data_IF_527396879421
#
_entry.id   IF_527396879421
#
_cell.length_a   1.000
_cell.length_b   1.000
_cell.length_c   1.000
_cell.angle_alpha   90.00
_cell.angle_beta   90.00
_cell.angle_gamma   90.00
#
_symmetry.space_group_name_H-M   'P 1'
#
loop_
_entity.id
_entity.type
_entity.pdbx_description
1 polymer ?
#
# COMPACT_ATOMS: atom_id res chain seq x y z
N UNK A 1 -23.98 64.01 -29.70
CA UNK A 1 -23.30 64.03 -30.68
C UNK A 1 -21.91 62.82 -30.65
N UNK A 2 -22.04 61.96 -31.57
CA UNK A 2 -21.93 60.75 -31.49
C UNK A 2 -19.86 60.22 -31.60
N UNK A 3 -19.60 59.01 -30.57
CA UNK A 3 -18.82 58.20 -31.10
C UNK A 3 -17.17 58.56 -31.72
N UNK A 4 -16.20 58.01 -30.91
CA UNK A 4 -15.40 57.20 -31.26
C UNK A 4 -14.65 56.84 -29.99
N UNK A 5 -13.88 55.16 -29.16
CA UNK A 5 -13.95 54.07 -29.38
C UNK A 5 -12.76 53.76 -29.73
N UNK A 6 -11.75 53.08 -29.17
CA UNK A 6 -10.79 51.88 -29.23
C UNK A 6 -9.57 51.47 -28.39
N UNK A 7 -9.88 50.98 -28.15
CA UNK A 7 -8.76 49.82 -26.27
C UNK A 7 -7.38 49.47 -27.19
N UNK A 8 -6.37 49.73 -26.09
CA UNK A 8 -5.72 47.97 -26.25
C UNK A 8 -4.71 48.24 -24.65
N UNK A 9 -4.91 47.45 -23.44
CA UNK A 9 -4.14 46.15 -23.17
C UNK A 9 -2.81 46.65 -22.03
N UNK A 10 -2.23 45.94 -21.25
CA UNK A 10 -2.32 44.88 -20.95
C UNK A 10 -1.56 45.03 -19.48
N UNK A 11 -2.38 44.30 -18.57
CA UNK A 11 -1.28 43.80 -17.57
C UNK A 11 -0.10 44.66 -16.37
N UNK A 12 -0.33 44.60 -14.93
CA UNK A 12 0.71 44.48 -13.81
C UNK A 12 -0.60 43.62 -12.86
N UNK A 13 -0.13 42.32 -12.44
CA UNK A 13 0.72 41.12 -12.26
C UNK A 13 1.14 41.62 -11.03
N UNK A 14 0.72 41.20 -9.71
CA UNK A 14 1.65 40.54 -9.02
C UNK A 14 1.00 39.56 -7.74
N UNK A 15 0.07 38.43 -8.61
CA UNK A 15 -0.42 37.30 -7.81
C UNK A 15 1.05 36.57 -7.03
N UNK A 16 0.80 36.35 -5.72
CA UNK A 16 1.91 35.48 -4.91
C UNK A 16 2.01 34.66 -6.26
N UNK A 17 2.97 34.04 -6.69
CA UNK A 17 3.30 32.76 -7.00
C UNK A 17 3.63 31.76 -5.52
N UNK A 18 2.47 31.07 -5.19
CA UNK A 18 2.25 29.87 -4.28
C UNK A 18 2.92 28.64 -5.33
N UNK A 19 4.23 28.75 -5.49
CA UNK A 19 5.20 27.48 -6.51
C UNK A 19 4.48 26.44 -6.04
N UNK A 20 3.59 26.13 -6.27
CA UNK A 20 3.15 24.86 -6.09
C UNK A 20 4.38 23.93 -7.12
N UNK A 21 5.32 22.92 -7.04
CA UNK A 21 6.08 22.49 -7.34
C UNK A 21 5.44 21.45 -7.38
N UNK A 22 5.20 21.26 -9.22
CA UNK A 22 4.48 20.30 -9.18
C UNK A 22 5.23 18.75 -9.56
N UNK A 23 5.49 18.13 -8.35
CA UNK A 23 6.05 17.32 -8.28
C UNK A 23 6.19 16.09 -8.83
N UNK A 24 7.00 15.72 -9.41
CA UNK A 24 6.92 13.78 -10.34
C UNK A 24 6.68 13.07 -9.31
N UNK A 25 5.89 11.93 -10.22
CA UNK A 25 5.73 10.80 -9.04
C UNK A 25 6.63 10.30 -9.05
N UNK A 26 7.64 10.34 -9.51
CA UNK A 26 9.06 9.62 -9.86
C UNK A 26 9.95 10.37 -8.51
N UNK A 27 9.48 11.58 -7.96
CA UNK A 27 10.85 12.22 -7.23
C UNK A 27 9.87 11.65 -5.59
N UNK A 28 8.70 10.81 -5.62
CA UNK A 28 8.30 10.15 -3.97
C UNK A 28 9.63 9.52 -3.61
N UNK A 29 10.14 9.65 -2.14
CA UNK A 29 10.86 8.98 -1.89
C UNK A 29 10.59 7.66 -0.91
N UNK A 30 9.02 7.86 -0.18
CA UNK A 30 8.20 7.10 0.55
C UNK A 30 6.88 6.81 0.04
N UNK A 31 6.52 5.79 0.10
CA UNK A 31 4.67 5.67 0.11
C UNK A 31 4.44 6.42 0.32
N UNK A 32 4.20 7.08 1.95
CA UNK A 32 3.37 7.92 2.27
C UNK A 32 3.40 9.34 1.15
N UNK A 33 5.07 9.86 0.62
CA UNK A 33 5.23 10.86 -0.25
C UNK A 33 4.03 10.89 -1.56
N UNK A 34 4.32 9.71 -2.03
CA UNK A 34 3.45 9.36 -3.51
C UNK A 34 1.93 9.53 -2.94
N UNK A 35 1.82 8.73 -1.90
CA UNK A 35 0.43 8.63 -1.26
C UNK A 35 -0.02 10.27 -1.68
N UNK A 36 0.49 10.79 -0.79
CA UNK A 36 -0.04 12.51 -0.97
C UNK A 36 0.08 12.93 -2.20
N UNK A 37 1.35 12.79 -3.17
CA UNK A 37 1.18 13.28 -4.25
C UNK A 37 0.07 12.70 -5.18
N UNK A 38 -0.58 11.37 -5.22
CA UNK A 38 -1.79 11.01 -6.16
C UNK A 38 -2.80 11.75 -5.61
N UNK A 39 -3.13 11.60 -4.36
CA UNK A 39 -4.02 11.74 -3.39
C UNK A 39 -4.73 12.99 -3.46
N UNK A 40 -4.01 14.21 -4.05
CA UNK A 40 -4.76 15.17 -4.90
C UNK A 40 -5.30 15.64 -5.64
N UNK A 41 -5.30 14.21 -6.42
CA UNK A 41 -6.62 13.51 -7.89
C UNK A 41 -7.58 13.01 -6.96
N UNK A 42 -8.75 13.70 -6.91
CA UNK A 42 -10.04 12.90 -6.52
C UNK A 42 -10.86 12.45 -6.65
N UNK A 43 -10.43 12.10 -8.47
CA UNK A 43 -11.49 11.47 -9.17
C UNK A 43 -10.80 10.24 -9.75
N UNK A 44 -9.96 9.75 -9.30
CA UNK A 44 -9.42 8.30 -9.47
C UNK A 44 -9.76 7.14 -8.74
N UNK A 45 -10.37 6.46 -9.70
CA UNK A 45 -10.80 4.89 -8.97
C UNK A 45 -9.58 4.04 -8.53
N UNK A 46 -10.26 3.11 -7.70
CA UNK A 46 -9.45 2.24 -6.75
C UNK A 46 -7.68 1.39 -7.65
N UNK A 47 -9.02 1.23 -9.17
CA UNK A 47 -8.14 0.30 -10.14
C UNK A 47 -7.32 1.51 -10.36
N UNK A 48 -7.26 2.51 -10.77
CA UNK A 48 -6.26 3.90 -11.43
C UNK A 48 -5.22 4.22 -10.58
N UNK A 49 -6.38 4.32 -8.83
CA UNK A 49 -4.96 4.56 -8.04
C UNK A 49 -3.67 4.19 -8.36
N UNK A 50 -3.95 2.28 -8.25
CA UNK A 50 -3.37 1.45 -7.86
C UNK A 50 -2.60 1.24 -9.07
N UNK A 51 -2.92 1.12 -10.13
CA UNK A 51 -1.94 1.31 -11.27
C UNK A 51 -0.95 2.51 -11.64
N UNK A 52 -1.51 3.32 -10.78
CA UNK A 52 -0.27 4.89 -10.85
C UNK A 52 0.54 4.53 -9.88
N UNK A 53 0.11 4.27 -8.56
CA UNK A 53 0.93 4.38 -7.56
C UNK A 53 2.04 3.00 -7.90
N UNK A 54 1.38 1.94 -8.42
CA UNK A 54 2.79 0.83 -9.02
C UNK A 54 3.85 0.90 -10.19
N UNK A 55 3.54 2.54 -11.02
CA UNK A 55 4.09 2.58 -11.76
C UNK A 55 5.65 3.27 -11.45
N UNK A 56 5.72 3.64 -9.77
CA UNK A 56 6.67 4.42 -9.44
C UNK A 56 7.80 3.08 -9.33
N UNK A 57 8.99 3.08 -9.55
CA UNK A 57 9.83 2.32 -9.97
C UNK A 57 10.37 1.84 -8.75
N UNK A 58 10.61 2.63 -7.43
CA UNK A 58 10.64 1.86 -6.27
C UNK A 58 9.59 1.32 -5.43
N UNK A 59 8.48 0.91 -5.83
CA UNK A 59 7.22 0.00 -5.62
C UNK A 59 8.04 -1.01 -4.93
N UNK A 60 8.30 -1.98 -5.58
CA UNK A 60 8.89 -3.32 -5.13
C UNK A 60 9.85 -2.93 -3.95
N UNK A 61 10.92 -1.77 -3.95
CA UNK A 61 11.41 -1.76 -2.96
C UNK A 61 11.23 -1.21 -1.78
N UNK A 62 10.37 -0.23 -1.96
CA UNK A 62 9.17 0.39 -0.45
C UNK A 62 8.70 -1.15 0.37
N UNK A 63 8.08 -2.57 -0.55
CA UNK A 63 7.55 -3.51 0.29
C UNK A 63 8.43 -4.11 1.07
N UNK A 64 9.71 -3.70 0.89
CA UNK A 64 10.77 -4.13 1.17
C UNK A 64 11.84 -3.06 2.93
N UNK A 65 11.37 -2.09 2.51
CA UNK A 65 11.92 -0.80 3.08
C UNK A 65 11.28 0.08 3.90
N UNK A 66 9.35 -0.12 3.66
CA UNK A 66 8.49 0.75 4.24
C UNK A 66 7.19 -0.08 4.45
N UNK A 67 7.39 -0.93 4.83
CA UNK A 67 6.24 -2.20 5.25
C UNK A 67 5.08 -2.10 6.02
N UNK A 68 5.07 -1.15 6.94
CA UNK A 68 3.93 -0.34 7.63
C UNK A 68 3.05 0.50 6.77
N UNK A 69 4.25 1.17 5.57
CA UNK A 69 3.14 2.21 4.82
C UNK A 69 2.58 1.31 4.07
N UNK A 70 3.48 1.01 3.39
CA UNK A 70 2.98 -0.15 2.20
C UNK A 70 1.74 -1.14 2.82
N UNK A 71 1.58 -1.46 3.85
CA UNK A 71 0.13 -2.11 4.58
C UNK A 71 -1.42 -1.01 4.15
N UNK A 72 -0.97 0.41 4.53
CA UNK A 72 -1.86 1.09 4.34
C UNK A 72 -2.47 1.58 3.21
N UNK A 73 -1.15 1.73 2.06
CA UNK A 73 -1.14 1.98 0.57
C UNK A 73 -2.21 0.46 0.11
N UNK A 74 -1.58 -0.50 0.17
CA UNK A 74 -2.44 -1.72 -0.31
C UNK A 74 -4.43 -1.91 0.75
N UNK A 75 -4.20 -1.21 1.73
CA UNK A 75 -5.54 -0.78 2.04
C UNK A 75 -7.00 0.05 0.92
N UNK A 76 -6.00 0.39 -0.14
CA UNK A 76 -7.07 1.23 -0.57
C UNK A 76 -6.95 0.84 -2.44
N UNK A 77 -5.67 -0.23 -2.50
CA UNK A 77 -6.39 -1.25 -3.98
C UNK A 77 -7.19 -2.26 -3.68
N UNK A 78 -7.68 -2.55 -5.03
CA UNK A 78 -9.23 -3.62 -5.02
C UNK A 78 -8.51 -4.79 -4.57
N UNK A 79 -9.44 -5.35 -3.25
CA UNK A 79 -9.32 -6.64 -2.86
C UNK A 79 -8.34 -7.34 -3.01
N UNK A 80 -8.68 -7.81 -4.56
CA UNK A 80 -7.73 -8.93 -4.72
C UNK A 80 -6.54 -8.68 -5.21
N UNK A 81 -6.02 -7.65 -5.70
CA UNK A 81 -4.60 -7.40 -5.80
C UNK A 81 -3.74 -7.15 -4.60
N UNK A 82 -4.75 -6.50 -3.28
CA UNK A 82 -4.39 -6.07 -2.27
C UNK A 82 -3.65 -7.60 -1.22
N UNK A 83 -4.65 -8.41 -1.51
CA UNK A 83 -4.53 -9.61 -0.88
C UNK A 83 -3.23 -10.74 -1.30
N UNK A 84 -3.06 -10.45 -2.25
CA UNK A 84 -1.64 -11.25 -2.82
C UNK A 84 -0.64 -10.96 -2.63
N UNK A 85 -0.24 -9.20 -2.60
CA UNK A 85 0.49 -8.30 -2.66
C UNK A 85 0.57 -8.30 -0.61
N UNK A 86 -0.25 -8.45 0.36
CA UNK A 86 -0.27 -8.43 1.19
C UNK A 86 0.70 -9.99 1.73
N UNK A 87 -0.24 -11.00 1.41
CA UNK A 87 0.41 -11.97 1.84
C UNK A 87 2.11 -11.96 1.21
N UNK A 88 2.70 -11.21 -0.33
CA UNK A 88 4.16 -11.21 -0.13
C UNK A 88 4.82 -10.32 0.53
N UNK A 89 4.36 -9.28 1.19
CA UNK A 89 4.92 -8.40 1.90
C UNK A 89 4.70 -8.91 3.24
N UNK A 90 3.88 -9.79 3.86
CA UNK A 90 4.31 -10.36 4.90
C UNK A 90 5.00 -11.68 5.00
N UNK A 91 5.32 -12.27 4.30
CA UNK A 91 6.29 -13.45 3.79
C UNK A 91 8.27 -12.98 4.01
N UNK A 92 8.11 -11.39 3.36
CA UNK A 92 9.43 -11.46 3.38
C UNK A 92 9.71 -9.86 4.38
N UNK A 93 8.29 -9.77 5.14
CA UNK A 93 9.00 -8.45 6.49
C UNK A 93 9.02 -9.63 7.77
N UNK A 94 8.49 -10.92 7.94
CA UNK A 94 8.63 -11.63 8.81
C UNK A 94 9.88 -11.97 9.17
N UNK A 95 10.97 -12.27 8.27
CA UNK A 95 12.15 -12.74 8.23
C UNK A 95 13.32 -11.38 9.07
N UNK A 96 12.83 -10.09 8.35
CA UNK A 96 13.34 -9.19 8.55
C UNK A 96 13.17 -8.48 10.30
N UNK A 97 11.68 -8.83 11.06
CA UNK A 97 11.60 -8.61 12.09
C UNK A 97 10.02 -9.27 12.46
N UNK A 98 10.31 -10.24 13.04
CA UNK A 98 8.73 -11.01 13.73
C UNK A 98 7.74 -9.58 14.70
N UNK A 99 8.22 -9.55 15.65
CA UNK A 99 7.72 -8.77 16.49
C UNK A 99 7.07 -7.27 16.09
N UNK A 100 7.35 -6.99 14.47
CA UNK A 100 6.62 -5.63 14.17
C UNK A 100 5.74 -5.83 13.29
N UNK A 101 5.98 -7.23 12.68
CA UNK A 101 4.98 -7.53 11.48
C UNK A 101 3.84 -8.44 12.68
N UNK A 102 4.19 -8.84 13.53
CA UNK A 102 3.01 -9.35 14.37
C UNK A 102 2.47 -8.34 14.95
N UNK A 103 2.67 -7.41 15.70
CA UNK A 103 2.07 -6.31 15.64
C UNK A 103 1.25 -5.37 15.04
N UNK A 104 1.74 -5.38 13.72
CA UNK A 104 0.48 -4.57 12.79
C UNK A 104 -0.10 -5.48 12.45
N UNK A 105 -0.03 -7.14 12.50
CA UNK A 105 -1.25 -7.77 11.84
C UNK A 105 -2.42 -7.69 13.17
N UNK A 106 -1.68 -7.55 14.29
CA UNK A 106 -2.71 -7.89 15.79
C UNK A 106 -3.50 -6.27 16.17
N UNK A 107 -2.85 -5.32 15.85
CA UNK A 107 -3.26 -3.87 15.85
C UNK A 107 -3.85 -3.14 14.99
N UNK A 108 -3.29 -3.21 13.42
CA UNK A 108 -3.91 -2.47 12.57
C UNK A 108 -4.59 -3.64 11.48
N UNK A 109 -4.27 -4.69 11.58
CA UNK A 109 -5.27 -5.24 10.48
C UNK A 109 -6.14 -6.37 11.30
N UNK A 110 -6.47 -6.24 12.42
CA UNK A 110 -7.02 -6.46 13.61
C UNK A 110 -8.83 -7.01 12.86
N UNK A 111 -9.34 -5.79 12.24
CA UNK A 111 -10.45 -5.97 11.25
C UNK A 111 -10.46 -5.71 9.98
N UNK A 112 -9.42 -5.71 9.50
CA UNK A 112 -9.20 -5.79 7.96
C UNK A 112 -9.39 -6.82 7.31
N UNK A 113 -9.78 -6.62 5.86
CA UNK A 113 -10.30 -7.84 4.75
C UNK A 113 -8.81 -8.58 4.72
N UNK A 114 -7.79 -7.13 5.01
CA UNK A 114 -6.93 -8.10 4.47
C UNK A 114 -5.74 -9.30 5.77
N UNK A 115 -6.40 -9.16 6.86
CA UNK A 115 -5.98 -9.79 8.17
C UNK A 115 -5.43 -11.10 8.03
N UNK A 116 -6.24 -11.94 6.96
CA UNK A 116 -5.81 -13.39 6.39
C UNK A 116 -4.96 -13.50 5.35
N UNK A 117 -4.86 -12.78 4.87
CA UNK A 117 -3.85 -12.85 3.75
C UNK A 117 -2.24 -12.47 4.22
N UNK A 118 -2.18 -11.21 5.68
CA UNK A 118 -1.01 -11.11 6.32
C UNK A 118 -0.65 -12.27 7.00
N UNK A 119 -1.31 -13.28 7.76
CA UNK A 119 -0.89 -14.09 8.63
C UNK A 119 -0.76 -14.94 7.25
N UNK A 120 -1.48 -15.70 6.17
CA UNK A 120 -0.94 -16.39 5.40
C UNK A 120 0.55 -16.10 4.68
N UNK A 121 1.10 -15.12 4.69
CA UNK A 121 2.47 -14.30 4.37
C UNK A 121 3.30 -14.78 6.08
N UNK A 122 2.79 -14.33 7.31
CA UNK A 122 3.81 -15.00 8.18
C UNK A 122 3.60 -15.98 7.86
N UNK A 123 2.71 -17.19 8.17
CA UNK A 123 2.85 -18.41 7.86
C UNK A 123 4.09 -19.09 7.31
N UNK A 124 3.56 -18.31 5.63
CA UNK A 124 4.55 -18.63 4.32
C UNK A 124 6.30 -18.52 4.84
N UNK A 125 6.55 -17.42 5.44
CA UNK A 125 7.97 -17.25 5.79
C UNK A 125 8.33 -17.52 7.22
N UNK A 126 7.67 -18.06 7.69
CA UNK A 126 7.86 -19.13 9.40
C UNK A 126 8.27 -20.64 8.70
N UNK A 127 7.45 -21.11 7.91
CA UNK A 127 7.53 -22.60 7.84
C UNK A 127 8.33 -23.49 7.56
N UNK A 128 9.93 -22.73 7.20
CA UNK A 128 10.88 -23.16 6.89
C UNK A 128 11.79 -23.23 8.14
N UNK A 129 11.26 -22.33 9.53
CA UNK A 129 12.81 -22.61 10.59
C UNK A 129 11.79 -22.48 11.92
N UNK A 130 10.23 -22.06 11.65
CA UNK A 130 9.95 -21.63 13.46
C UNK A 130 8.20 -22.70 12.83
N UNK A 131 8.01 -23.98 12.28
CA UNK A 131 7.15 -24.48 12.28
C UNK A 131 5.83 -24.05 12.67
N UNK A 132 5.86 -24.60 14.09
CA UNK A 132 5.26 -24.53 15.45
C UNK A 132 4.60 -23.28 15.69
N UNK A 133 5.26 -22.07 15.33
CA UNK A 133 4.64 -20.61 15.32
C UNK A 133 3.92 -20.63 14.30
N UNK A 134 4.53 -20.76 13.01
CA UNK A 134 3.68 -21.30 11.40
C UNK A 134 2.43 -21.91 11.76
N UNK A 135 2.58 -22.89 12.46
CA UNK A 135 1.07 -23.43 12.57
C UNK A 135 0.14 -22.60 13.89
N UNK A 136 0.49 -22.24 14.65
CA UNK A 136 0.23 -21.01 15.67
C UNK A 136 -0.87 -19.72 14.75
N UNK A 137 0.12 -19.50 14.36
CA UNK A 137 -0.51 -18.52 13.08
C UNK A 137 -1.73 -18.97 12.30
N UNK A 138 -1.50 -19.88 11.33
CA UNK A 138 -2.51 -20.65 10.51
C UNK A 138 -4.08 -20.84 11.15
N UNK A 139 -3.61 -21.00 12.40
CA UNK A 139 -5.05 -21.39 13.44
C UNK A 139 -5.63 -20.06 13.57
N UNK A 140 -5.29 -19.02 13.69
CA UNK A 140 -5.46 -17.48 13.78
C UNK A 140 -6.45 -16.92 12.19
N UNK A 141 -6.14 -17.76 11.03
CA UNK A 141 -7.05 -17.53 9.91
C UNK A 141 -8.31 -17.41 10.08
N UNK A 142 -9.42 -16.55 10.33
CA UNK A 142 -11.01 -16.38 10.12
C UNK A 142 -11.70 -17.67 9.26
N UNK A 143 -11.25 -17.36 7.62
CA UNK A 143 -11.73 -18.21 6.90
C UNK A 143 -11.44 -19.94 6.58
N UNK A 144 -12.08 -20.44 7.30
CA UNK A 144 -11.94 -21.59 7.45
C UNK A 144 -12.08 -22.59 6.14
N UNK A 145 -12.10 -22.55 4.89
CA UNK A 145 -11.42 -23.08 3.85
C UNK A 145 -9.89 -22.74 3.39
N UNK A 146 -9.77 -21.83 3.50
CA UNK A 146 -8.43 -21.04 3.75
C UNK A 146 -7.06 -21.58 4.53
N UNK A 147 -7.72 -21.54 5.91
CA UNK A 147 -6.84 -22.27 7.68
C UNK A 147 -6.99 -23.59 6.99
N UNK A 148 -7.79 -24.57 6.44
CA UNK A 148 -7.60 -25.78 6.69
C UNK A 148 -6.60 -25.97 5.31
N UNK A 149 -6.46 -25.71 4.32
CA UNK A 149 -5.19 -25.61 2.98
C UNK A 149 -4.39 -25.46 3.54
N UNK A 150 -4.30 -24.20 4.33
CA UNK A 150 -2.77 -23.84 4.82
C UNK A 150 -2.11 -24.61 6.39
N UNK A 151 -3.11 -25.36 6.91
CA UNK A 151 -2.47 -26.16 7.55
C UNK A 151 -2.15 -27.51 6.83
N UNK A 152 -2.86 -28.04 6.12
CA UNK A 152 -2.86 -29.22 5.19
C UNK A 152 -1.18 -29.07 4.84
N UNK A 153 -0.99 -28.11 4.17
CA UNK A 153 0.27 -27.64 3.33
C UNK A 153 1.55 -27.56 4.08
N UNK A 154 0.83 -27.00 5.46
CA UNK A 154 2.26 -26.85 6.59
C UNK A 154 2.39 -28.22 7.47
N UNK A 155 1.31 -29.81 7.24
CA UNK A 155 1.70 -30.66 7.63
C UNK A 155 2.37 -31.86 6.51
N UNK A 156 2.66 -31.02 5.24
CA UNK A 156 3.54 -31.71 4.39
C UNK A 156 4.83 -31.22 4.14
N UNK A 157 5.12 -30.46 5.07
CA UNK A 157 6.57 -29.65 5.60
C UNK A 157 7.50 -30.54 6.27
#
# INVERSE_FOLDING_TARGET
MYLTSSCSHLHDDTGSDLKITSLSTSEAETPNDLLLLIGTDSELSPVQFMLKFRANERFNEWVRTHPLQMVKVMGLFPLNSSNKLTTELFTYWVDKSYDESESCIENELKDSPLRDSAIEGMVNGLKADQLATAIAWAHEIKDASKRHQLLESLATH
#
